data_IF_063748028280
#
_entry.id   IF_063748028280
#
_cell.length_a   1.000
_cell.length_b   1.000
_cell.length_c   1.000
_cell.angle_alpha   90.00
_cell.angle_beta   90.00
_cell.angle_gamma   90.00
#
_symmetry.space_group_name_H-M   'P 1'
#
loop_
_entity.id
_entity.type
_entity.pdbx_description
1 polymer ?
#
# COMPACT_ATOMS: atom_id res chain seq x y z
N UNK A 1 33.89 13.06 -39.64
CA UNK A 1 33.72 12.60 -38.67
C UNK A 1 35.11 12.10 -38.27
N UNK A 2 36.27 12.33 -37.43
CA UNK A 2 37.25 11.97 -36.77
C UNK A 2 37.10 10.61 -36.69
N UNK A 3 37.95 9.66 -37.16
CA UNK A 3 38.18 7.93 -36.73
C UNK A 3 38.42 8.28 -34.87
N UNK A 4 37.37 7.14 -34.99
CA UNK A 4 37.86 7.13 -32.75
C UNK A 4 37.16 8.06 -32.36
N UNK A 5 36.87 9.21 -32.51
CA UNK A 5 36.16 10.15 -31.59
C UNK A 5 34.78 10.25 -31.47
N UNK A 6 34.53 10.66 -30.16
CA UNK A 6 33.31 10.45 -29.45
C UNK A 6 32.17 11.48 -30.32
N UNK A 7 30.99 10.79 -30.84
CA UNK A 7 29.87 11.63 -31.80
C UNK A 7 29.65 12.65 -31.32
N UNK A 8 29.57 12.86 -30.01
CA UNK A 8 28.30 13.90 -29.23
C UNK A 8 29.57 15.46 -29.44
N UNK A 9 30.69 14.69 -29.13
CA UNK A 9 31.88 15.72 -28.76
C UNK A 9 31.90 16.47 -30.14
N UNK A 10 32.31 15.56 -31.45
CA UNK A 10 32.46 16.05 -32.61
C UNK A 10 31.76 16.89 -32.81
N UNK A 11 30.58 16.70 -33.26
CA UNK A 11 29.30 17.06 -33.60
C UNK A 11 29.17 18.52 -32.63
N UNK A 12 28.90 18.73 -31.67
CA UNK A 12 29.51 20.12 -30.98
C UNK A 12 30.38 20.64 -31.14
N UNK A 13 31.33 20.17 -31.32
CA UNK A 13 32.83 21.27 -31.79
C UNK A 13 32.48 21.39 -33.68
N UNK A 14 31.46 20.62 -34.54
CA UNK A 14 31.32 20.66 -35.76
C UNK A 14 30.36 22.53 -35.84
N UNK A 15 29.39 22.09 -34.84
CA UNK A 15 28.53 23.23 -34.56
C UNK A 15 28.90 24.73 -34.45
N UNK A 16 29.73 24.69 -33.44
CA UNK A 16 30.52 26.13 -32.74
C UNK A 16 31.17 26.36 -33.89
N UNK A 17 32.35 25.51 -35.09
CA UNK A 17 32.80 26.02 -35.44
C UNK A 17 31.93 26.52 -37.16
N UNK A 18 30.87 25.87 -37.20
CA UNK A 18 29.98 26.66 -38.47
C UNK A 18 29.40 27.71 -38.23
N UNK A 19 29.31 27.99 -36.70
CA UNK A 19 28.80 29.01 -36.26
C UNK A 19 29.53 30.33 -36.51
N UNK A 20 30.86 29.94 -36.09
CA UNK A 20 31.71 31.26 -36.42
C UNK A 20 32.03 31.21 -38.25
N UNK A 21 32.19 30.16 -38.86
CA UNK A 21 31.82 30.37 -40.05
C UNK A 21 30.70 31.24 -41.43
N UNK A 22 29.63 30.63 -39.85
CA UNK A 22 28.82 32.12 -40.83
C UNK A 22 28.84 33.29 -40.28
N UNK A 23 29.45 33.93 -39.38
CA UNK A 23 29.80 35.29 -39.20
C UNK A 23 31.09 36.13 -40.12
N UNK A 24 31.31 34.73 -41.01
CA UNK A 24 32.45 35.28 -42.27
C UNK A 24 31.73 34.94 -43.55
N UNK A 25 30.71 34.65 -43.83
CA UNK A 25 29.97 34.96 -44.93
C UNK A 25 29.03 35.85 -45.14
N UNK A 26 28.72 36.44 -46.66
CA UNK A 26 27.91 37.48 -46.92
C UNK A 26 26.73 37.29 -46.64
N UNK A 27 26.15 38.55 -46.09
CA UNK A 27 24.66 38.65 -45.49
C UNK A 27 23.76 37.61 -46.15
N UNK A 28 23.87 37.56 -47.16
CA UNK A 28 22.99 36.77 -47.53
C UNK A 28 22.76 35.19 -48.26
N UNK A 29 23.79 34.77 -47.18
CA UNK A 29 24.43 33.68 -47.20
C UNK A 29 24.25 32.83 -45.58
N UNK A 30 23.75 31.97 -45.29
CA UNK A 30 23.75 31.00 -44.22
C UNK A 30 23.86 29.49 -44.40
N UNK A 31 24.81 29.17 -43.40
CA UNK A 31 25.12 28.17 -43.31
C UNK A 31 24.63 27.08 -42.36
N UNK A 32 23.32 26.32 -42.85
CA UNK A 32 22.43 25.38 -41.81
C UNK A 32 23.11 23.84 -41.65
N UNK A 33 22.87 23.39 -40.37
CA UNK A 33 23.34 22.50 -40.28
C UNK A 33 21.95 21.38 -40.41
N UNK A 34 22.53 20.35 -41.49
CA UNK A 34 21.13 19.35 -42.07
C UNK A 34 21.09 18.24 -41.10
N UNK A 35 21.80 17.47 -40.63
CA UNK A 35 22.16 16.58 -39.43
C UNK A 35 22.65 16.71 -38.44
N UNK A 36 22.47 17.06 -37.16
CA UNK A 36 22.90 17.13 -36.01
C UNK A 36 22.49 15.58 -35.04
N UNK A 37 23.63 14.60 -35.08
CA UNK A 37 23.07 13.32 -34.61
C UNK A 37 23.95 13.52 -33.10
N UNK A 38 23.93 14.29 -32.38
CA UNK A 38 23.84 14.42 -30.96
C UNK A 38 23.11 14.61 -30.77
N UNK A 39 21.71 15.48 -30.99
CA UNK A 39 20.03 15.20 -30.90
C UNK A 39 19.45 13.85 -30.48
N UNK A 40 19.90 13.28 -31.66
CA UNK A 40 19.98 11.51 -31.51
C UNK A 40 19.93 10.57 -30.43
N UNK A 41 21.31 10.58 -29.66
CA UNK A 41 22.32 10.28 -28.95
C UNK A 41 21.67 11.03 -27.87
N UNK A 42 20.93 12.09 -27.33
CA UNK A 42 20.89 12.70 -26.49
C UNK A 42 19.47 12.19 -26.22
N UNK A 43 18.63 12.23 -27.20
CA UNK A 43 17.07 11.39 -27.15
C UNK A 43 17.66 10.46 -26.51
N UNK A 44 18.21 9.83 -27.09
CA UNK A 44 18.11 8.03 -26.94
C UNK A 44 18.80 7.57 -25.47
N UNK A 45 19.30 8.25 -24.68
CA UNK A 45 20.47 8.56 -23.23
C UNK A 45 19.19 9.06 -22.70
N UNK A 46 18.26 10.02 -23.02
CA UNK A 46 17.16 10.35 -21.84
C UNK A 46 16.29 8.75 -21.79
N UNK A 47 15.71 8.31 -23.00
CA UNK A 47 14.81 7.57 -22.85
C UNK A 47 15.20 5.81 -22.05
N UNK A 48 16.89 5.96 -22.40
CA UNK A 48 17.19 4.90 -21.61
C UNK A 48 17.50 5.54 -19.86
N UNK A 49 17.75 5.88 -19.89
CA UNK A 49 17.45 6.60 -18.16
C UNK A 49 16.24 6.88 -18.00
N UNK A 50 15.13 7.03 -18.53
CA UNK A 50 13.73 6.78 -18.04
C UNK A 50 13.73 5.70 -17.84
N UNK A 51 13.82 4.90 -18.38
CA UNK A 51 13.76 2.98 -18.46
C UNK A 51 14.51 2.42 -17.46
N UNK A 52 15.39 2.73 -17.24
CA UNK A 52 16.01 2.86 -16.23
C UNK A 52 15.81 3.12 -14.87
N UNK A 53 15.21 4.48 -14.46
CA UNK A 53 14.89 4.80 -13.80
C UNK A 53 13.38 4.37 -13.26
N UNK A 54 12.61 4.19 -14.35
CA UNK A 54 11.17 3.48 -14.13
C UNK A 54 11.17 1.70 -14.06
N UNK A 55 12.43 1.26 -14.40
CA UNK A 55 12.80 0.09 -13.96
C UNK A 55 13.16 -0.02 -12.39
N UNK A 56 13.98 0.58 -12.27
CA UNK A 56 14.94 0.54 -10.60
C UNK A 56 13.26 0.91 -9.93
N UNK A 57 12.82 2.00 -9.97
CA UNK A 57 11.82 1.92 -8.95
C UNK A 57 10.43 0.65 -9.13
N UNK A 58 10.50 -0.19 -10.20
CA UNK A 58 9.39 -1.15 -9.97
C UNK A 58 10.15 -2.20 -9.36
N UNK A 59 11.63 -2.66 -9.30
CA UNK A 59 12.40 -3.23 -8.89
C UNK A 59 12.43 -2.93 -7.20
N UNK A 60 12.30 -2.09 -6.48
CA UNK A 60 12.37 -1.46 -5.41
C UNK A 60 10.48 -2.06 -4.52
N UNK A 61 9.74 -1.67 -5.55
CA UNK A 61 8.15 -1.77 -5.15
C UNK A 61 8.15 -3.43 -4.92
N UNK A 62 8.64 -4.36 -5.83
CA UNK A 62 8.18 -5.43 -6.41
C UNK A 62 9.06 -6.61 -5.07
N UNK A 63 10.44 -5.92 -4.71
CA UNK A 63 11.13 -6.56 -3.55
C UNK A 63 10.42 -5.97 -2.05
N UNK A 64 9.95 -5.07 -2.26
CA UNK A 64 9.44 -4.81 -0.79
C UNK A 64 8.11 -5.18 -0.31
N UNK A 65 7.28 -5.45 -1.62
CA UNK A 65 6.10 -6.80 -1.47
C UNK A 65 6.96 -8.08 -1.49
N UNK A 66 7.40 -8.86 -1.76
CA UNK A 66 8.07 -9.76 -1.47
C UNK A 66 8.24 -10.32 -0.13
N UNK A 67 9.48 -8.91 0.41
CA UNK A 67 9.85 -9.02 1.60
C UNK A 67 8.73 -9.21 2.86
N UNK A 68 7.77 -8.42 2.49
CA UNK A 68 6.59 -8.07 3.27
C UNK A 68 6.37 -9.11 3.68
N UNK A 69 5.71 -10.02 2.27
CA UNK A 69 5.68 -11.65 2.11
C UNK A 69 6.02 -12.67 2.94
N UNK A 70 7.07 -12.59 2.41
CA UNK A 70 8.30 -13.32 3.26
C UNK A 70 8.79 -13.34 4.54
N UNK A 71 8.65 -12.04 5.22
CA UNK A 71 8.39 -11.80 6.47
C UNK A 71 7.24 -12.54 7.40
N UNK A 72 6.09 -12.38 7.23
CA UNK A 72 4.75 -12.61 7.15
C UNK A 72 4.63 -14.44 7.08
N UNK A 73 5.41 -14.92 5.96
CA UNK A 73 5.63 -16.68 6.23
C UNK A 73 6.38 -17.28 6.70
N UNK A 74 7.16 -16.52 7.11
CA UNK A 74 8.46 -16.74 7.97
C UNK A 74 8.29 -16.52 9.87
N UNK A 75 7.43 -15.90 9.64
CA UNK A 75 6.52 -15.43 10.89
C UNK A 75 5.70 -16.60 11.45
N UNK A 76 4.94 -17.24 10.92
CA UNK A 76 4.27 -18.78 10.84
C UNK A 76 5.36 -19.50 10.54
N UNK A 77 6.19 -19.50 9.76
CA UNK A 77 6.94 -20.57 10.11
C UNK A 77 8.13 -21.05 11.40
N UNK A 78 7.93 -19.45 11.86
CA UNK A 78 9.02 -19.64 13.24
C UNK A 78 7.95 -19.98 14.58
N UNK A 79 6.62 -19.70 14.52
CA UNK A 79 5.93 -20.41 15.74
C UNK A 79 5.67 -22.13 14.80
N UNK A 80 5.39 -22.32 13.87
CA UNK A 80 5.58 -24.04 13.53
C UNK A 80 6.51 -24.37 14.20
N UNK A 81 7.85 -23.67 13.78
CA UNK A 81 8.92 -24.43 14.31
C UNK A 81 9.01 -24.56 15.82
N UNK A 82 8.35 -23.83 16.67
CA UNK A 82 8.64 -23.72 17.75
C UNK A 82 7.84 -23.78 18.83
N UNK A 83 6.88 -24.22 18.15
CA UNK A 83 5.76 -24.80 18.91
C UNK A 83 4.51 -26.08 18.08
N UNK A 84 5.02 -26.24 16.83
CA UNK A 84 4.33 -27.29 15.82
C UNK A 84 3.10 -27.52 15.91
N UNK A 85 2.67 -28.73 15.50
CA UNK A 85 1.12 -29.33 15.62
C UNK A 85 1.06 -29.13 17.48
N UNK A 86 0.16 -27.97 18.02
CA UNK A 86 -0.26 -28.56 19.68
C UNK A 86 -1.49 -27.54 19.78
N UNK A 87 -2.01 -28.05 21.17
CA UNK A 87 -3.18 -27.34 21.41
C UNK A 87 -3.08 -25.85 21.88
N UNK A 88 -1.88 -25.89 22.06
CA UNK A 88 -1.93 -23.69 22.28
C UNK A 88 -1.97 -23.33 20.68
N UNK A 89 -1.67 -23.66 19.84
CA UNK A 89 -1.50 -22.99 18.22
C UNK A 89 -2.87 -22.95 18.19
N UNK A 90 -3.33 -24.07 18.16
CA UNK A 90 -5.15 -24.58 18.15
C UNK A 90 -6.38 -23.71 18.58
N UNK A 91 -5.41 -23.62 19.66
CA UNK A 91 -6.43 -22.45 20.51
C UNK A 91 -5.98 -20.93 20.18
N UNK A 92 -4.54 -20.67 19.71
CA UNK A 92 -4.75 -19.27 19.48
C UNK A 92 -5.37 -18.73 17.85
N UNK A 93 -4.97 -19.67 16.84
CA UNK A 93 -5.30 -19.41 15.74
C UNK A 93 -7.43 -19.55 15.88
N UNK A 94 -7.76 -20.58 16.44
CA UNK A 94 -9.44 -20.30 16.50
C UNK A 94 -9.78 -19.48 17.37
N UNK A 95 -8.95 -18.47 18.27
CA UNK A 95 -9.37 -18.00 19.14
C UNK A 95 -9.09 -16.22 18.30
N UNK A 96 -7.74 -16.18 17.65
CA UNK A 96 -7.65 -15.24 16.63
C UNK A 96 -8.62 -14.94 15.78
N UNK A 97 -9.46 -15.96 14.70
CA UNK A 97 -9.91 -16.12 13.73
C UNK A 97 -11.30 -15.86 14.09
N UNK A 98 -11.76 -16.92 15.21
CA UNK A 98 -12.95 -16.54 15.36
C UNK A 98 -13.61 -15.05 15.93
N UNK A 99 -12.60 -14.51 16.90
CA UNK A 99 -12.28 -12.90 17.11
C UNK A 99 -12.53 -11.71 16.48
N UNK A 100 -12.07 -12.02 14.73
CA UNK A 100 -11.49 -10.94 14.24
C UNK A 100 -11.83 -11.08 13.08
N UNK A 101 -13.38 -12.10 12.55
CA UNK A 101 -13.58 -12.14 11.09
C UNK A 101 -14.80 -11.40 10.92
N UNK A 102 -15.41 -11.38 11.91
CA UNK A 102 -16.86 -9.92 11.98
C UNK A 102 -16.37 -8.73 12.01
N UNK A 103 -15.36 -8.30 13.03
CA UNK A 103 -15.15 -6.85 13.05
C UNK A 103 -14.08 -6.77 11.37
N UNK A 104 -13.64 -7.71 10.94
CA UNK A 104 -12.90 -7.43 9.53
C UNK A 104 -13.65 -7.41 8.60
N UNK A 105 -14.73 -8.32 8.82
CA UNK A 105 -16.21 -8.55 7.44
C UNK A 105 -17.11 -7.47 7.55
N UNK A 106 -16.97 -6.34 8.95
CA UNK A 106 -17.94 -4.87 8.97
C UNK A 106 -17.22 -3.94 8.43
N UNK A 107 -15.71 -3.67 8.87
CA UNK A 107 -15.00 -3.35 8.12
C UNK A 107 -14.78 -2.95 6.73
N UNK A 108 -14.64 -4.16 6.40
CA UNK A 108 -14.82 -4.57 4.85
C UNK A 108 -16.08 -3.52 4.21
N UNK A 109 -17.51 -4.20 4.90
CA UNK A 109 -18.49 -3.92 4.28
C UNK A 109 -18.81 -2.10 4.32
N UNK A 110 -18.56 -1.41 5.46
CA UNK A 110 -18.72 -0.40 5.63
C UNK A 110 -17.93 0.08 4.89
N UNK A 111 -15.92 -0.07 4.54
CA UNK A 111 -15.55 0.48 3.75
C UNK A 111 -16.12 1.30 2.32
N UNK A 112 -16.24 -0.08 1.59
CA UNK A 112 -17.56 0.17 0.59
C UNK A 112 -18.39 0.97 0.33
N UNK A 113 -18.93 1.24 1.36
CA UNK A 113 -19.87 2.86 1.28
C UNK A 113 -19.07 4.01 1.77
N UNK A 114 -18.24 3.88 3.16
CA UNK A 114 -17.72 4.87 3.43
C UNK A 114 -16.97 5.33 2.86
N UNK A 115 -16.13 5.05 1.67
CA UNK A 115 -15.18 5.60 0.82
C UNK A 115 -15.53 6.69 0.39
N UNK A 116 -16.94 6.31 -1.05
CA UNK A 116 -17.13 7.30 -1.55
C UNK A 116 -18.07 8.29 -1.06
N UNK A 117 -18.54 8.43 0.55
CA UNK A 117 -19.25 9.29 1.02
C UNK A 117 -17.68 10.29 1.44
N UNK A 118 -17.27 9.45 2.03
CA UNK A 118 -15.60 10.82 2.06
C UNK A 118 -15.26 11.36 1.42
N UNK A 119 -15.22 10.86 -0.02
CA UNK A 119 -14.72 11.15 -1.18
C UNK A 119 -15.43 12.48 -1.81
N UNK A 120 -17.01 12.61 -1.97
CA UNK A 120 -17.52 13.34 -2.04
C UNK A 120 -17.80 14.69 -0.97
N UNK A 121 -17.59 14.47 0.44
CA UNK A 121 -17.55 15.05 1.78
C UNK A 121 -16.27 16.30 1.23
N UNK A 122 -15.14 15.70 0.84
CA UNK A 122 -14.48 16.87 0.23
C UNK A 122 -14.49 18.14 -0.40
N UNK A 123 -16.06 18.30 -1.56
CA UNK A 123 -16.63 19.34 -1.65
C UNK A 123 -17.25 19.95 -0.87
N UNK A 124 -17.87 19.23 0.50
CA UNK A 124 -18.15 20.16 1.55
C UNK A 124 -17.53 21.21 2.21
N UNK A 125 -18.24 21.81 2.79
CA UNK A 125 -17.20 22.74 3.97
C UNK A 125 -16.79 21.98 5.23
N UNK A 126 -15.61 22.67 5.51
CA UNK A 126 -14.39 22.35 6.34
C UNK A 126 -15.20 21.53 7.56
N UNK A 127 -16.03 22.27 7.96
CA UNK A 127 -16.85 22.54 9.26
C UNK A 127 -18.11 20.98 9.60
N UNK A 128 -19.06 21.07 8.04
CA UNK A 128 -19.51 20.23 7.69
C UNK A 128 -18.77 18.28 7.87
N UNK A 129 -17.68 18.59 7.25
CA UNK A 129 -16.89 17.77 6.89
C UNK A 129 -16.42 16.86 7.87
N UNK A 130 -16.05 17.92 9.09
CA UNK A 130 -15.28 17.49 10.72
C UNK A 130 -15.74 16.86 11.24
N UNK A 131 -17.28 18.10 11.14
CA UNK A 131 -18.31 17.40 12.18
C UNK A 131 -19.02 15.58 12.21
N UNK A 132 -19.03 15.50 10.58
CA UNK A 132 -19.24 14.22 10.34
C UNK A 132 -18.37 13.62 10.71
N UNK A 133 -16.58 13.50 10.62
CA UNK A 133 -15.64 12.74 10.71
C UNK A 133 -15.92 12.14 12.73
N UNK A 134 -16.17 13.75 13.44
CA UNK A 134 -16.09 13.26 14.70
C UNK A 134 -17.46 12.40 15.33
N UNK A 135 -18.75 12.73 14.28
CA UNK A 135 -19.75 11.42 14.81
C UNK A 135 -19.14 9.91 14.55
N UNK A 136 -18.96 10.17 13.09
CA UNK A 136 -18.33 8.56 12.14
C UNK A 136 -17.42 7.91 13.17
N UNK A 137 -16.41 8.92 14.55
CA UNK A 137 -15.33 7.93 14.92
C UNK A 137 -16.46 7.99 15.84
N UNK A 138 -17.04 8.58 16.78
CA UNK A 138 -17.48 8.44 17.93
C UNK A 138 -18.85 6.98 17.76
N UNK A 139 -19.48 6.87 16.62
CA UNK A 139 -20.22 5.91 16.84
C UNK A 139 -19.62 4.94 16.63
N UNK A 140 -18.26 4.48 15.65
CA UNK A 140 -17.93 2.99 15.55
C UNK A 140 -16.94 2.93 16.72
N UNK A 141 -16.22 3.90 17.66
CA UNK A 141 -16.18 3.56 18.80
C UNK A 141 -16.96 3.42 19.89
N UNK A 142 -18.34 3.78 20.03
CA UNK A 142 -19.11 3.00 20.39
C UNK A 142 -19.96 1.80 20.27
N UNK A 143 -19.92 1.05 18.92
CA UNK A 143 -19.48 -0.01 18.30
C UNK A 143 -18.85 -1.15 18.29
N UNK A 144 -17.50 -0.88 18.10
CA UNK A 144 -16.32 -1.05 18.90
C UNK A 144 -16.48 -1.96 19.93
N UNK A 145 -16.81 -0.98 20.96
CA UNK A 145 -16.86 -1.22 22.39
C UNK A 145 -18.10 -2.33 22.82
N UNK A 146 -19.57 -2.26 21.74
CA UNK A 146 -20.48 -2.92 21.86
C UNK A 146 -20.20 -4.20 20.98
N UNK A 147 -19.28 -4.38 20.08
CA UNK A 147 -18.76 -5.63 19.40
C UNK A 147 -18.45 -6.49 20.60
N UNK A 148 -16.90 -5.67 21.14
CA UNK A 148 -15.62 -6.38 22.87
C UNK A 148 -17.21 -7.17 23.00
N UNK A 149 -17.56 -6.89 23.74
CA UNK A 149 -18.66 -6.68 24.98
C UNK A 149 -19.43 -8.66 24.37
N UNK A 150 -19.69 -7.81 23.02
CA UNK A 150 -20.62 -9.21 22.54
C UNK A 150 -20.07 -10.41 22.46
N UNK A 151 -18.47 -9.98 21.74
CA UNK A 151 -17.51 -11.75 21.37
C UNK A 151 -17.28 -11.84 22.88
N UNK A 152 -16.98 -10.73 23.59
CA UNK A 152 -16.63 -11.84 25.53
C UNK A 152 -17.62 -12.77 25.55
N UNK A 153 -19.23 -12.22 25.36
CA UNK A 153 -20.26 -12.76 26.00
C UNK A 153 -20.74 -13.87 25.01
N UNK A 154 -20.40 -14.06 23.49
CA UNK A 154 -21.32 -15.11 22.97
C UNK A 154 -19.94 -15.74 22.82
N UNK A 155 -18.51 -15.95 23.20
CA UNK A 155 -17.56 -17.23 23.21
C UNK A 155 -17.88 -18.16 23.88
N UNK A 156 -18.95 -18.46 25.03
CA UNK A 156 -18.97 -19.49 25.29
C UNK A 156 -19.99 -20.22 24.54
N UNK A 157 -20.76 -19.70 24.01
CA UNK A 157 -21.79 -20.22 22.78
C UNK A 157 -20.91 -20.53 21.70
N UNK A 158 -19.87 -19.76 21.07
CA UNK A 158 -19.16 -20.42 19.87
C UNK A 158 -18.59 -21.37 20.17
N UNK A 159 -17.50 -21.69 21.73
CA UNK A 159 -16.79 -22.87 21.77
C UNK A 159 -17.71 -23.79 21.95
N UNK A 160 -19.02 -23.80 22.80
CA UNK A 160 -19.95 -24.53 22.86
C UNK A 160 -20.76 -25.64 21.82
N UNK A 161 -20.95 -24.70 20.19
CA UNK A 161 -20.94 -24.70 18.71
C UNK A 161 -20.26 -25.58 18.01
N UNK A 162 -18.82 -24.62 18.08
CA UNK A 162 -17.66 -24.64 16.76
C UNK A 162 -16.62 -26.29 17.56
N UNK A 163 -16.62 -25.98 19.17
CA UNK A 163 -15.46 -26.59 19.40
C UNK A 163 -16.25 -27.80 20.12
N UNK A 164 -17.21 -28.38 19.70
CA UNK A 164 -17.79 -29.72 20.15
C UNK A 164 -16.35 -30.70 19.72
N UNK A 165 -15.89 -30.89 18.12
CA UNK A 165 -14.52 -31.41 17.88
C UNK A 165 -13.55 -31.57 19.17
N UNK A 166 -12.94 -30.35 19.52
CA UNK A 166 -12.37 -30.01 20.56
C UNK A 166 -11.50 -30.69 21.11
N UNK A 167 -10.22 -30.81 21.79
CA UNK A 167 -9.94 -31.61 22.77
C UNK A 167 -10.30 -30.20 24.18
N UNK A 168 -11.19 -30.64 25.64
CA UNK A 168 -11.36 -29.53 26.13
C UNK A 168 -10.20 -28.53 26.80
N UNK A 169 -9.03 -29.05 26.87
CA UNK A 169 -7.36 -28.48 27.15
C UNK A 169 -7.71 -27.11 26.05
N UNK A 170 -8.08 -27.55 24.44
CA UNK A 170 -8.14 -25.91 23.72
C UNK A 170 -8.93 -25.29 24.04
N UNK A 171 -10.44 -26.02 24.78
CA UNK A 171 -11.38 -24.95 24.74
C UNK A 171 -11.19 -24.24 25.67
N UNK A 172 -10.68 -24.35 27.21
CA UNK A 172 -10.03 -23.55 27.96
C UNK A 172 -9.03 -22.68 27.61
N UNK A 173 -7.77 -23.39 27.23
CA UNK A 173 -6.97 -21.90 26.24
C UNK A 173 -7.64 -21.41 25.35
N UNK A 174 -8.41 -21.49 24.69
CA UNK A 174 -9.45 -20.59 24.02
C UNK A 174 -10.05 -19.38 24.97
N UNK A 175 -10.90 -19.86 26.11
CA UNK A 175 -11.53 -19.03 26.98
C UNK A 175 -10.39 -18.08 27.39
N UNK A 176 -9.35 -18.34 28.03
CA UNK A 176 -8.22 -17.37 28.55
C UNK A 176 -7.72 -16.41 27.80
N UNK A 177 -7.58 -16.88 26.59
CA UNK A 177 -7.10 -16.30 25.26
C UNK A 177 -8.02 -14.67 24.72
N UNK A 178 -9.36 -14.78 24.89
CA UNK A 178 -10.47 -14.09 24.61
C UNK A 178 -10.54 -13.05 25.57
N UNK A 179 -9.58 -12.51 26.64
CA UNK A 179 -9.63 -11.72 27.36
C UNK A 179 -8.50 -10.27 26.26
N UNK A 180 -7.60 -11.09 25.60
CA UNK A 180 -6.74 -10.70 24.83
C UNK A 180 -7.51 -10.10 23.29
N UNK A 181 -8.47 -10.89 23.31
CA UNK A 181 -8.94 -10.75 21.48
C UNK A 181 -10.53 -9.73 21.15
N UNK A 182 -10.91 -9.90 22.25
CA UNK A 182 -12.24 -8.66 23.21
C UNK A 182 -11.95 -7.50 22.52
N UNK A 183 -10.67 -6.89 22.90
CA UNK A 183 -10.75 -5.53 22.95
C UNK A 183 -9.99 -5.08 21.19
N UNK A 184 -9.18 -6.17 20.85
CA UNK A 184 -8.73 -6.07 19.59
C UNK A 184 -9.50 -5.98 18.71
N UNK A 185 -11.26 -6.56 18.81
CA UNK A 185 -11.81 -6.85 17.97
C UNK A 185 -12.64 -5.42 17.75
N UNK A 186 -12.58 -4.33 18.78
CA UNK A 186 -12.93 -2.93 18.76
C UNK A 186 -11.80 -2.14 17.90
N UNK A 187 -10.54 -2.39 18.40
CA UNK A 187 -9.22 -1.54 17.68
C UNK A 187 -9.49 -2.00 16.31
N UNK A 188 -9.52 -3.31 16.01
CA UNK A 188 -9.54 -3.18 14.87
C UNK A 188 -11.19 -2.37 13.93
N UNK A 189 -12.05 -2.26 13.88
CA UNK A 189 -13.28 -1.51 13.92
C UNK A 189 -12.41 -0.22 13.53
N UNK A 190 -12.24 0.39 14.70
CA UNK A 190 -11.37 2.16 14.63
C UNK A 190 -10.25 2.03 13.53
N UNK A 191 -9.14 1.16 13.68
CA UNK A 191 -7.95 1.05 12.45
C UNK A 191 -8.87 0.99 11.36
N UNK A 192 -9.96 0.41 11.26
CA UNK A 192 -9.97 -0.20 9.56
C UNK A 192 -10.71 1.03 9.18
N UNK A 193 -11.60 1.63 10.10
CA UNK A 193 -12.24 3.00 9.69
C UNK A 193 -11.24 4.15 9.09
N UNK A 194 -10.31 4.41 9.61
CA UNK A 194 -8.92 5.38 9.89
C UNK A 194 -8.55 5.07 8.71
N UNK A 195 -8.22 3.63 8.12
CA UNK A 195 -7.63 2.91 7.03
C UNK A 195 -8.77 3.53 5.53
N UNK A 196 -10.08 3.37 6.28
CA UNK A 196 -10.85 4.00 5.09
C UNK A 196 -10.85 5.14 4.65
N UNK A 197 -10.96 6.14 5.93
CA UNK A 197 -10.66 7.55 5.53
C UNK A 197 -9.11 7.63 5.00
N UNK A 198 -7.70 7.32 5.61
CA UNK A 198 -6.98 7.48 4.07
C UNK A 198 -6.76 7.21 3.04
N UNK A 199 -7.84 5.71 2.81
CA UNK A 199 -7.45 5.78 1.42
C UNK A 199 -8.44 6.31 0.88
N UNK A 200 -9.61 7.40 1.48
CA UNK A 200 -10.33 8.23 0.71
C UNK A 200 -9.49 10.05 0.24
N UNK A 201 -8.35 10.23 1.21
CA UNK A 201 -7.66 10.93 0.63
C UNK A 201 -6.71 10.88 -0.16
N UNK A 202 -6.36 9.49 -0.05
CA UNK A 202 -5.60 9.58 -1.39
C UNK A 202 -5.82 8.53 -2.66
N UNK A 203 -6.73 9.81 -3.40
CA UNK A 203 -6.96 9.42 -4.76
C UNK A 203 -6.05 8.91 -5.81
N UNK A 204 -6.40 6.94 -5.93
CA UNK A 204 -6.26 6.85 -6.87
C UNK A 204 -6.68 7.51 -7.45
N UNK A 205 -6.62 8.78 -8.55
CA UNK A 205 -7.10 8.93 -9.23
C UNK A 205 -6.43 8.31 -11.08
N UNK A 206 -7.29 7.43 -11.29
CA UNK A 206 -6.76 6.63 -12.74
C UNK A 206 -8.45 6.37 -13.06
N UNK A 207 -9.09 7.18 -13.41
CA UNK A 207 -9.77 7.34 -14.78
C UNK A 207 -8.77 7.99 -15.83
#
# INVERSE_FOLDING_TARGET
MIAGGNSRTVAQAAAARLEQVNTSLPADIVAAPVLDRSVLVNSTIKTVAKNLTEGALLVVVVLFLLLGKAAGAIKEMAVAYRYGVSDAVDAYQITMTMATWLPVTIVGVLSVVLIPVLVRLRRAEDAERDQFIKELQGWVAAAGIALAIATWFAWPYVVDALGKGLPERVRGMTGDLLIAFAPVSALLLIAGISAARLRAHERHVNT
#
